data_IF_405141931043
#
_entry.id   IF_405141931043
#
_cell.length_a   1.000
_cell.length_b   1.000
_cell.length_c   1.000
_cell.angle_alpha   90.00
_cell.angle_beta   90.00
_cell.angle_gamma   90.00
#
_symmetry.space_group_name_H-M   'P 1'
#
loop_
_entity.id
_entity.type
_entity.pdbx_description
1 polymer ?
#
# COMPACT_ATOMS: atom_id res chain seq x y z
N UNK A 1 16.28 -6.82 49.42
CA UNK A 1 15.24 -7.88 49.23
C UNK A 1 15.51 -9.11 48.68
N UNK A 2 16.11 -10.09 49.73
CA UNK A 2 16.19 -11.51 49.61
C UNK A 2 15.17 -12.37 48.74
N UNK A 3 15.77 -13.33 47.80
CA UNK A 3 14.77 -13.71 47.32
C UNK A 3 14.81 -15.49 47.24
N UNK A 4 14.03 -15.86 47.83
CA UNK A 4 14.40 -17.44 48.21
C UNK A 4 13.25 -18.75 47.66
N UNK A 5 13.92 -19.06 46.16
CA UNK A 5 13.04 -19.94 45.89
C UNK A 5 13.15 -21.18 45.83
N UNK A 6 11.65 -21.95 46.14
CA UNK A 6 11.28 -23.33 46.44
C UNK A 6 10.54 -24.35 45.55
N UNK A 7 11.74 -25.09 45.28
CA UNK A 7 10.72 -26.30 44.12
C UNK A 7 9.98 -26.92 44.90
N UNK A 8 8.91 -27.44 44.43
CA UNK A 8 7.77 -28.43 45.11
C UNK A 8 7.57 -29.53 44.35
N UNK A 9 8.39 -30.65 44.60
CA UNK A 9 8.15 -32.12 43.76
C UNK A 9 7.10 -32.77 44.89
N UNK A 10 6.09 -32.68 43.71
CA UNK A 10 6.04 -34.09 44.14
C UNK A 10 4.47 -33.97 43.32
N UNK A 11 4.80 -35.34 42.29
CA UNK A 11 3.83 -36.51 41.94
C UNK A 11 2.35 -36.06 41.90
N UNK A 12 1.03 -36.66 40.87
CA UNK A 12 1.37 -37.66 40.32
C UNK A 12 0.05 -37.89 38.86
N UNK A 13 0.67 -38.55 38.53
CA UNK A 13 0.26 -39.03 36.97
C UNK A 13 -0.81 -38.46 36.26
N UNK A 14 -0.96 -37.46 34.83
CA UNK A 14 -1.07 -37.81 33.78
C UNK A 14 -0.70 -37.03 32.58
N UNK A 15 -0.62 -36.82 31.24
CA UNK A 15 0.37 -36.60 30.46
C UNK A 15 -0.12 -35.05 29.89
N UNK A 16 1.06 -34.37 30.49
CA UNK A 16 1.61 -33.08 30.08
C UNK A 16 2.42 -31.71 30.95
N UNK A 17 3.91 -31.97 30.80
CA UNK A 17 4.94 -31.37 31.39
C UNK A 17 4.49 -29.72 31.33
N UNK A 18 3.81 -29.43 31.84
CA UNK A 18 4.55 -27.76 32.20
C UNK A 18 5.10 -27.03 33.58
N UNK A 19 6.17 -26.80 33.47
CA UNK A 19 6.83 -26.73 34.60
C UNK A 19 6.22 -25.32 35.44
N UNK A 20 5.87 -25.10 36.46
CA UNK A 20 5.01 -23.76 37.35
C UNK A 20 5.78 -23.65 38.27
N UNK A 21 6.35 -22.18 38.55
CA UNK A 21 7.28 -21.38 39.26
C UNK A 21 6.24 -20.80 40.33
N UNK A 22 6.16 -20.72 41.35
CA UNK A 22 5.70 -19.69 42.13
C UNK A 22 6.62 -18.82 42.65
N UNK A 23 6.79 -17.70 43.07
CA UNK A 23 7.20 -16.47 43.59
C UNK A 23 6.71 -15.89 45.01
N UNK A 24 7.03 -16.04 45.84
CA UNK A 24 6.01 -15.49 47.36
C UNK A 24 7.34 -13.94 47.70
N UNK A 25 6.46 -12.63 47.63
CA UNK A 25 6.80 -11.45 47.76
C UNK A 25 6.42 -11.30 49.06
N UNK A 26 7.14 -11.03 50.02
CA UNK A 26 7.07 -10.91 51.57
C UNK A 26 6.56 -9.28 51.70
N UNK A 27 5.41 -8.63 51.58
CA UNK A 27 4.86 -7.54 52.24
C UNK A 27 3.43 -7.07 51.49
N UNK A 28 3.00 -8.00 50.97
CA UNK A 28 1.95 -8.36 50.32
C UNK A 28 0.60 -9.09 50.28
N UNK A 29 0.04 -9.63 51.42
CA UNK A 29 -0.23 -11.02 51.22
C UNK A 29 -1.43 -11.79 50.51
N UNK A 30 -0.82 -11.50 49.03
CA UNK A 30 -1.63 -11.79 47.72
C UNK A 30 -1.12 -12.95 46.84
N UNK A 31 -1.85 -14.12 46.60
CA UNK A 31 -0.96 -14.94 45.64
C UNK A 31 -1.52 -14.67 44.33
N UNK A 32 -0.27 -14.25 42.98
CA UNK A 32 -1.12 -14.51 41.71
C UNK A 32 -0.59 -15.17 41.16
N UNK A 33 -1.52 -15.79 40.39
CA UNK A 33 -0.79 -17.28 39.70
C UNK A 33 -0.75 -16.63 37.80
N UNK A 34 0.48 -16.30 37.27
CA UNK A 34 0.86 -16.19 36.01
C UNK A 34 0.86 -17.25 35.24
N UNK A 35 0.24 -17.35 33.94
CA UNK A 35 -0.23 -18.50 33.10
C UNK A 35 0.93 -18.13 31.41
N UNK A 36 1.95 -18.73 30.79
CA UNK A 36 2.59 -18.15 30.30
C UNK A 36 2.66 -19.68 29.01
N UNK A 37 1.96 -19.40 28.13
CA UNK A 37 1.38 -20.28 26.48
C UNK A 37 2.62 -20.27 26.09
N UNK A 38 3.33 -21.52 25.42
CA UNK A 38 4.22 -21.57 24.65
C UNK A 38 4.16 -21.58 23.07
N UNK A 39 5.27 -20.66 23.01
CA UNK A 39 5.16 -19.96 21.24
C UNK A 39 6.35 -21.19 21.05
N UNK A 40 5.86 -21.83 19.63
CA UNK A 40 6.98 -22.70 18.86
C UNK A 40 6.42 -22.15 17.67
N UNK A 41 8.22 -20.89 17.26
CA UNK A 41 8.83 -21.15 16.15
C UNK A 41 9.50 -22.09 15.16
N UNK A 42 9.05 -22.31 13.90
CA UNK A 42 10.35 -22.99 13.12
C UNK A 42 11.92 -23.13 13.63
N UNK A 43 11.83 -23.84 13.75
CA UNK A 43 13.90 -23.88 14.30
C UNK A 43 14.76 -24.27 12.85
N UNK A 44 14.78 -23.25 11.85
CA UNK A 44 16.07 -23.42 11.17
C UNK A 44 16.54 -22.72 10.35
N UNK A 45 17.46 -22.28 10.89
CA UNK A 45 18.96 -21.32 10.35
C UNK A 45 18.90 -20.16 11.53
N UNK A 46 19.84 -20.58 12.20
CA UNK A 46 20.42 -19.72 12.68
C UNK A 46 21.48 -21.14 14.23
N UNK A 47 22.85 -20.80 14.18
CA UNK A 47 23.62 -21.71 15.08
C UNK A 47 23.09 -21.46 16.62
N UNK A 48 23.51 -22.54 17.38
CA UNK A 48 22.37 -22.55 18.66
C UNK A 48 23.38 -22.00 19.30
N UNK A 49 24.49 -22.23 19.00
CA UNK A 49 25.69 -21.13 20.11
C UNK A 49 25.76 -19.80 19.85
N UNK A 50 25.61 -18.81 18.95
CA UNK A 50 25.23 -17.65 18.89
C UNK A 50 24.30 -17.02 19.13
N UNK A 51 23.21 -17.55 19.30
CA UNK A 51 21.69 -17.26 20.68
C UNK A 51 22.56 -17.07 21.90
N UNK A 52 22.33 -18.31 22.29
CA UNK A 52 22.75 -18.03 23.61
C UNK A 52 24.14 -17.63 23.99
N UNK A 53 25.03 -16.94 22.97
CA UNK A 53 25.98 -16.11 23.77
C UNK A 53 25.75 -14.74 23.11
N UNK A 54 24.70 -14.56 22.27
CA UNK A 54 23.88 -13.08 22.56
C UNK A 54 22.94 -12.66 23.41
N UNK A 55 22.13 -13.46 24.16
CA UNK A 55 21.01 -13.92 25.25
C UNK A 55 22.13 -13.16 26.76
N UNK A 56 23.45 -14.35 26.57
CA UNK A 56 24.11 -14.57 27.86
C UNK A 56 24.92 -12.73 27.57
N UNK A 57 25.24 -12.24 26.70
CA UNK A 57 25.96 -10.90 26.66
C UNK A 57 25.04 -9.70 26.77
N UNK A 58 23.77 -9.63 26.45
CA UNK A 58 22.91 -9.08 26.19
C UNK A 58 22.37 -8.95 28.22
N UNK A 59 22.48 -10.23 28.41
CA UNK A 59 21.63 -9.92 30.45
C UNK A 59 23.06 -9.66 31.23
N UNK A 60 24.27 -9.90 30.90
CA UNK A 60 25.48 -9.46 31.41
C UNK A 60 25.61 -8.10 30.94
N UNK A 61 24.93 -7.11 30.22
CA UNK A 61 25.20 -5.99 29.81
C UNK A 61 23.96 -5.35 30.29
N UNK A 62 23.09 -5.64 30.66
CA UNK A 62 21.96 -5.33 31.23
C UNK A 62 21.82 -5.09 32.47
N UNK A 63 23.10 -6.07 33.44
CA UNK A 63 23.05 -6.19 34.82
C UNK A 63 24.18 -5.29 35.23
N UNK A 64 25.46 -5.29 34.36
CA UNK A 64 26.30 -3.99 34.28
C UNK A 64 25.86 -2.67 34.36
N UNK A 65 24.83 -2.16 33.62
CA UNK A 65 24.36 -1.30 33.31
C UNK A 65 23.43 -0.70 34.68
N UNK A 66 22.53 -1.59 35.05
CA UNK A 66 21.95 -1.30 36.07
C UNK A 66 22.85 -0.92 37.63
N UNK A 67 23.67 -1.95 37.50
CA UNK A 67 24.53 -1.92 38.84
C UNK A 67 25.19 -0.74 38.85
N UNK A 68 26.09 -0.10 38.08
CA UNK A 68 26.47 0.85 38.15
C UNK A 68 25.67 2.02 37.93
N UNK A 69 24.77 2.20 37.60
CA UNK A 69 24.08 3.23 37.11
C UNK A 69 23.21 3.83 38.94
N UNK A 70 23.70 3.04 39.80
CA UNK A 70 23.23 3.67 40.93
C UNK A 70 24.23 4.91 42.05
N UNK A 71 25.50 4.85 41.32
CA UNK A 71 26.35 6.04 41.23
C UNK A 71 26.52 7.58 41.37
N UNK A 72 26.82 7.36 40.05
CA UNK A 72 26.42 9.01 39.43
C UNK A 72 25.85 9.19 38.28
N UNK A 73 24.73 9.83 38.04
CA UNK A 73 23.83 9.97 36.92
C UNK A 73 24.83 10.94 35.30
N UNK A 74 25.27 11.78 36.30
CA UNK A 74 26.42 12.67 34.80
C UNK A 74 27.13 12.21 34.45
N UNK A 75 28.12 11.09 34.73
CA UNK A 75 29.45 10.46 33.96
C UNK A 75 28.94 9.13 32.77
N UNK A 76 27.55 8.59 32.84
CA UNK A 76 26.99 7.63 31.78
C UNK A 76 26.42 8.34 30.77
N UNK A 77 25.93 10.15 30.43
CA UNK A 77 25.37 10.72 29.79
C UNK A 77 26.72 10.67 28.29
N UNK A 78 27.77 11.13 29.04
CA UNK A 78 28.85 11.23 28.27
C UNK A 78 29.50 10.31 27.59
N UNK A 79 29.55 9.10 28.34
CA UNK A 79 30.24 7.66 27.48
C UNK A 79 28.68 7.16 26.82
N UNK A 80 27.43 7.08 26.86
CA UNK A 80 26.62 6.93 26.11
C UNK A 80 26.41 7.75 24.41
N UNK A 81 26.99 8.91 24.65
CA UNK A 81 26.94 9.77 23.91
C UNK A 81 28.45 9.80 22.64
N UNK A 82 29.31 9.61 23.86
CA UNK A 82 31.04 9.06 23.21
C UNK A 82 30.46 8.04 21.93
N UNK A 83 30.02 6.69 22.75
CA UNK A 83 29.48 5.44 22.21
C UNK A 83 29.16 5.48 20.97
N UNK A 84 27.77 6.34 20.85
CA UNK A 84 26.34 7.10 19.82
C UNK A 84 27.26 7.50 19.15
N UNK A 85 28.42 8.73 19.39
CA UNK A 85 28.82 9.23 18.15
C UNK A 85 29.94 8.60 17.58
N UNK A 86 30.72 7.82 18.09
CA UNK A 86 32.08 6.78 17.55
C UNK A 86 31.00 5.65 16.83
N UNK A 87 30.24 5.32 16.93
CA UNK A 87 29.82 3.93 16.23
C UNK A 87 28.87 4.72 15.22
N UNK A 88 28.31 6.11 14.88
CA UNK A 88 27.55 6.58 13.59
C UNK A 88 29.04 7.31 13.05
N UNK A 89 30.63 7.55 13.09
CA UNK A 89 31.32 7.59 12.35
C UNK A 89 31.70 6.73 12.01
N UNK A 90 32.15 5.06 11.97
CA UNK A 90 32.45 4.45 11.19
C UNK A 90 31.65 3.85 9.79
N UNK A 91 30.23 3.96 10.30
CA UNK A 91 29.35 3.29 9.03
C UNK A 91 28.87 4.27 7.75
N UNK A 92 29.01 5.11 8.01
CA UNK A 92 29.31 6.67 6.96
C UNK A 92 30.34 6.81 6.12
N UNK A 93 30.83 5.82 5.54
CA UNK A 93 31.59 6.16 4.14
C UNK A 93 30.34 6.33 3.20
N UNK A 94 30.47 7.41 2.21
CA UNK A 94 29.73 7.91 1.27
C UNK A 94 29.20 6.85 0.41
N UNK A 95 28.20 5.89 0.74
CA UNK A 95 27.11 5.39 0.26
C UNK A 95 26.20 6.33 -1.21
N UNK A 96 26.63 6.42 -2.04
CA UNK A 96 25.57 7.12 -2.64
C UNK A 96 24.22 6.87 -2.33
N UNK A 97 23.83 8.34 -1.53
CA UNK A 97 22.48 7.96 -1.12
C UNK A 97 21.42 7.53 -1.80
N UNK A 98 20.50 6.66 -1.93
CA UNK A 98 19.72 6.01 -3.03
C UNK A 98 18.91 6.96 -3.13
N UNK A 99 18.23 6.97 -4.19
CA UNK A 99 17.20 7.77 -4.43
C UNK A 99 15.40 7.67 -3.94
N UNK A 100 15.84 6.50 -3.55
CA UNK A 100 14.48 5.83 -2.49
C UNK A 100 14.86 6.81 -1.34
N UNK A 101 15.75 7.12 -0.48
CA UNK A 101 16.02 7.86 0.53
C UNK A 101 15.58 8.95 0.32
N UNK A 102 15.66 9.70 -0.53
CA UNK A 102 14.79 11.22 -1.00
C UNK A 102 13.41 11.15 -1.36
N UNK A 103 13.18 9.97 -1.58
CA UNK A 103 11.51 9.94 -2.11
C UNK A 103 10.84 9.83 -0.56
N UNK A 104 9.71 10.67 -1.13
CA UNK A 104 8.45 10.44 0.29
C UNK A 104 7.44 10.02 -0.41
N UNK A 105 6.49 10.07 -1.03
CA UNK A 105 5.36 9.00 -1.86
C UNK A 105 5.85 8.86 -3.10
N UNK A 106 5.25 7.54 -3.89
CA UNK A 106 5.26 6.76 -5.17
C UNK A 106 3.88 7.28 -5.61
N UNK A 107 3.69 7.63 -6.52
CA UNK A 107 2.02 7.34 -7.47
C UNK A 107 2.27 6.85 -9.01
N UNK A 108 1.31 5.94 -9.02
CA UNK A 108 1.20 4.51 -9.57
C UNK A 108 0.45 4.74 -10.97
N UNK A 109 -0.05 5.01 -12.32
CA UNK A 109 -0.65 4.63 -13.43
C UNK A 109 -1.45 2.88 -12.99
N UNK A 110 -2.97 2.75 -13.21
CA UNK A 110 -3.47 1.53 -12.98
C UNK A 110 -3.35 0.90 -14.51
N UNK A 111 -4.18 1.46 -15.65
CA UNK A 111 -3.62 0.67 -17.03
C UNK A 111 -2.45 0.37 -17.55
N UNK A 112 -2.22 -0.85 -18.42
CA UNK A 112 -0.89 -0.90 -18.96
C UNK A 112 0.32 -0.85 -17.54
N UNK A 113 -0.23 -0.75 -16.02
CA UNK A 113 0.88 -0.26 -15.33
C UNK A 113 0.67 -1.53 -14.24
N UNK A 114 -0.70 -1.40 -13.29
CA UNK A 114 -1.05 -2.17 -12.82
C UNK A 114 -1.78 -3.60 -12.79
N UNK A 115 -2.54 -3.12 -13.92
CA UNK A 115 -3.07 -4.22 -14.47
C UNK A 115 -3.43 -4.19 -15.91
N UNK A 116 -3.95 -5.35 -17.12
CA UNK A 116 -4.10 -5.33 -18.33
C UNK A 116 -5.35 -5.64 -18.51
N UNK A 117 -5.80 -5.34 -19.81
CA UNK A 117 -6.75 -5.82 -19.98
C UNK A 117 -6.72 -7.74 -20.77
N UNK A 118 -7.58 -8.38 -20.82
CA UNK A 118 -7.06 -9.52 -21.01
C UNK A 118 -8.25 -9.56 -22.31
N UNK A 119 -7.67 -10.53 -23.39
CA UNK A 119 -8.19 -10.59 -24.44
C UNK A 119 -8.53 -9.41 -25.49
N UNK A 120 -9.17 -9.38 -26.37
CA UNK A 120 -9.65 -8.02 -26.87
C UNK A 120 -11.12 -7.70 -26.11
N UNK A 121 -11.44 -6.20 -26.89
CA UNK A 121 -12.42 -6.07 -26.79
C UNK A 121 -13.70 -6.46 -27.38
N UNK A 122 -13.40 -7.10 -28.88
CA UNK A 122 -14.34 -7.63 -29.49
C UNK A 122 -14.86 -9.19 -28.75
N UNK A 123 -14.11 -9.74 -28.17
CA UNK A 123 -14.68 -11.17 -27.42
C UNK A 123 -15.64 -10.31 -26.47
N UNK A 124 -16.01 -9.51 -25.84
CA UNK A 124 -16.79 -8.99 -24.68
C UNK A 124 -18.62 -8.72 -25.00
N UNK A 125 -17.75 -8.07 -26.38
CA UNK A 125 -19.22 -7.45 -27.40
C UNK A 125 -19.35 -8.81 -28.12
N UNK A 126 -18.67 -9.62 -28.21
CA UNK A 126 -18.89 -10.88 -29.75
C UNK A 126 -20.01 -11.86 -28.55
N UNK A 127 -19.44 -11.79 -26.84
CA UNK A 127 -19.96 -12.84 -26.38
C UNK A 127 -21.13 -12.10 -25.50
N UNK A 128 -21.61 -11.07 -25.66
CA UNK A 128 -22.87 -10.14 -25.55
C UNK A 128 -23.78 -9.88 -26.16
N UNK A 129 -23.50 -10.63 -27.62
CA UNK A 129 -24.60 -10.04 -28.84
C UNK A 129 -25.04 -11.77 -28.96
N UNK A 130 -23.99 -13.16 -28.59
CA UNK A 130 -24.48 -14.40 -28.81
C UNK A 130 -25.55 -14.86 -27.76
N UNK A 131 -24.93 -14.28 -26.27
CA UNK A 131 -26.40 -14.50 -25.37
C UNK A 131 -28.12 -14.40 -25.42
N UNK A 132 -27.61 -13.01 -26.72
CA UNK A 132 -29.04 -12.33 -26.77
C UNK A 132 -29.25 -13.55 -28.56
N UNK A 133 -28.83 -14.81 -28.85
CA UNK A 133 -29.04 -15.30 -30.24
C UNK A 133 -28.30 -14.56 -31.23
N UNK A 134 -27.54 -13.43 -31.01
CA UNK A 134 -27.49 -12.88 -32.39
C UNK A 134 -25.94 -12.83 -33.00
N UNK A 135 -25.32 -13.04 -34.05
CA UNK A 135 -24.02 -13.34 -34.70
C UNK A 135 -23.37 -12.73 -33.93
N UNK A 136 -21.96 -12.95 -33.63
CA UNK A 136 -20.44 -12.31 -33.36
C UNK A 136 -20.27 -11.31 -34.23
N UNK A 137 -20.35 -10.08 -33.96
CA UNK A 137 -20.07 -8.63 -34.65
C UNK A 137 -18.54 -9.02 -35.10
N UNK A 138 -18.31 -8.27 -36.12
CA UNK A 138 -16.43 -8.44 -36.60
C UNK A 138 -16.32 -7.61 -35.76
N UNK A 139 -14.10 -8.72 -34.84
CA UNK A 139 -13.64 -7.77 -34.07
C UNK A 139 -13.32 -6.13 -34.51
N UNK A 140 -12.56 -6.33 -35.75
CA UNK A 140 -11.87 -4.93 -36.11
C UNK A 140 -12.92 -3.49 -36.45
N UNK A 141 -14.00 -4.22 -37.01
CA UNK A 141 -14.87 -2.87 -37.21
C UNK A 141 -15.14 -2.65 -35.47
N UNK A 142 -15.64 -3.01 -34.77
CA UNK A 142 -15.80 -3.12 -33.21
C UNK A 142 -15.06 -2.85 -32.53
N UNK A 143 -13.86 -2.39 -32.83
CA UNK A 143 -12.57 -1.81 -32.39
C UNK A 143 -12.94 -0.18 -33.24
N UNK A 144 -12.37 -0.48 -33.92
CA UNK A 144 -12.44 0.90 -35.13
C UNK A 144 -13.79 1.88 -34.30
N UNK A 145 -14.81 1.49 -34.05
CA UNK A 145 -16.28 1.76 -33.80
C UNK A 145 -16.20 2.48 -32.43
N UNK A 146 -15.39 1.49 -31.66
CA UNK A 146 -15.41 2.02 -30.25
C UNK A 146 -14.48 2.88 -29.79
N UNK A 147 -13.33 3.02 -30.90
CA UNK A 147 -12.46 4.54 -30.55
C UNK A 147 -12.34 5.39 -31.29
N UNK A 148 -13.57 5.17 -32.24
CA UNK A 148 -14.44 6.47 -32.34
C UNK A 148 -15.62 7.11 -31.75
N UNK A 149 -16.48 6.21 -31.01
CA UNK A 149 -17.08 6.86 -30.37
C UNK A 149 -16.29 7.44 -28.68
N UNK A 150 -15.67 6.31 -28.31
CA UNK A 150 -15.11 6.69 -27.57
C UNK A 150 -14.34 8.36 -27.09
N UNK A 151 -13.47 8.28 -28.62
CA UNK A 151 -12.98 9.64 -28.43
C UNK A 151 -14.07 10.70 -28.23
N UNK A 152 -15.11 10.35 -29.18
CA UNK A 152 -16.11 12.04 -29.33
C UNK A 152 -16.93 11.59 -27.77
N UNK A 153 -17.08 10.55 -27.52
CA UNK A 153 -17.71 10.55 -26.11
C UNK A 153 -16.69 11.44 -25.32
N UNK A 154 -15.56 11.11 -24.92
CA UNK A 154 -14.22 12.18 -24.45
C UNK A 154 -14.10 13.27 -24.36
N UNK A 155 -14.45 13.45 -25.94
CA UNK A 155 -14.44 15.55 -26.28
C UNK A 155 -15.65 15.71 -26.17
N UNK A 156 -16.85 15.53 -25.65
CA UNK A 156 -18.19 15.83 -25.83
C UNK A 156 -18.46 15.82 -24.60
N UNK A 157 -18.12 14.90 -23.29
CA UNK A 157 -18.05 14.92 -22.21
C UNK A 157 -16.71 14.36 -21.51
N UNK A 158 -15.79 14.93 -21.04
CA UNK A 158 -14.49 14.38 -20.61
C UNK A 158 -14.93 13.96 -19.24
N UNK A 159 -13.60 13.33 -18.30
CA UNK A 159 -13.86 12.67 -17.34
C UNK A 159 -15.08 12.16 -17.01
N UNK A 160 -15.34 11.26 -18.06
CA UNK A 160 -17.08 10.53 -18.10
C UNK A 160 -18.12 11.20 -17.82
N UNK A 161 -18.01 12.21 -18.03
CA UNK A 161 -19.12 13.12 -18.00
C UNK A 161 -19.28 14.20 -16.28
N UNK A 162 -18.57 14.12 -16.20
CA UNK A 162 -18.39 14.62 -14.39
C UNK A 162 -18.82 15.88 -15.00
N UNK A 163 -18.30 17.17 -15.41
CA UNK A 163 -18.96 18.23 -15.64
C UNK A 163 -20.53 18.49 -15.90
N UNK A 164 -20.98 17.46 -16.80
CA UNK A 164 -22.11 17.33 -17.28
C UNK A 164 -23.06 17.08 -16.09
N UNK A 165 -22.91 15.87 -14.87
CA UNK A 165 -23.18 15.70 -14.06
C UNK A 165 -24.33 13.90 -14.99
N UNK A 166 -23.62 14.07 -15.83
CA UNK A 166 -24.04 12.44 -17.01
C UNK A 166 -23.63 11.10 -16.08
N UNK A 167 -24.59 10.65 -15.42
CA UNK A 167 -24.75 9.27 -14.88
C UNK A 167 -23.39 8.31 -15.71
N UNK A 168 -22.19 7.85 -15.11
CA UNK A 168 -21.43 6.93 -15.81
C UNK A 168 -21.93 5.98 -16.56
N UNK A 169 -23.07 5.43 -16.01
CA UNK A 169 -23.93 4.15 -16.71
C UNK A 169 -24.68 4.56 -18.31
N UNK A 170 -24.69 6.00 -18.56
CA UNK A 170 -25.30 6.68 -19.53
C UNK A 170 -24.54 6.97 -20.62
N UNK A 171 -23.30 7.70 -19.79
CA UNK A 171 -21.83 8.14 -20.46
C UNK A 171 -21.59 6.55 -21.37
N UNK A 172 -21.25 5.17 -20.74
CA UNK A 172 -20.80 3.58 -21.06
C UNK A 172 -21.68 3.71 -22.14
N UNK A 173 -23.29 3.54 -21.53
CA UNK A 173 -24.33 3.01 -22.74
C UNK A 173 -24.64 3.40 -23.67
N UNK A 174 -24.34 5.00 -23.96
CA UNK A 174 -24.09 6.01 -25.04
C UNK A 174 -22.91 5.27 -25.87
N UNK A 175 -21.77 5.68 -25.50
CA UNK A 175 -20.94 5.03 -26.15
C UNK A 175 -20.59 3.82 -26.61
N UNK A 176 -21.25 3.02 -26.12
CA UNK A 176 -21.18 1.12 -26.45
C UNK A 176 -22.33 1.30 -27.78
N UNK A 177 -23.58 2.21 -27.16
CA UNK A 177 -24.70 2.31 -28.54
C UNK A 177 -23.87 2.78 -30.03
N UNK A 178 -23.27 3.62 -29.61
CA UNK A 178 -22.69 3.91 -30.89
C UNK A 178 -21.08 3.58 -31.52
N UNK A 179 -20.84 2.87 -30.68
CA UNK A 179 -19.53 1.72 -31.12
C UNK A 179 -20.15 0.76 -32.30
N UNK A 180 -21.66 0.22 -31.93
CA UNK A 180 -22.03 -0.50 -32.83
C UNK A 180 -22.56 -0.20 -34.15
N UNK A 181 -22.89 1.10 -34.12
CA UNK A 181 -23.67 1.66 -35.17
C UNK A 181 -22.77 2.13 -36.32
N UNK A 182 -21.46 2.73 -35.44
CA UNK A 182 -20.30 3.21 -36.53
C UNK A 182 -19.79 1.89 -36.84
N UNK A 183 -19.52 0.74 -35.87
CA UNK A 183 -19.64 -0.82 -37.11
C UNK A 183 -20.26 -1.42 -37.47
N UNK A 184 -21.60 -0.52 -37.75
CA UNK A 184 -22.66 -0.45 -38.95
C UNK A 184 -23.24 -1.81 -38.24
N UNK A 185 -23.40 -1.92 -36.73
CA UNK A 185 -24.63 -3.07 -36.40
C UNK A 185 -25.93 -1.87 -35.65
N UNK A 186 -27.08 -2.11 -36.18
CA UNK A 186 -28.11 -1.08 -36.17
C UNK A 186 -29.24 -1.96 -35.13
N UNK A 187 -28.94 -2.19 -33.78
CA UNK A 187 -30.40 -3.25 -32.61
C UNK A 187 -31.34 -2.26 -32.54
N UNK A 188 -32.55 -3.03 -32.36
CA UNK A 188 -33.90 -2.55 -31.70
C UNK A 188 -33.05 -2.15 -30.22
N UNK A 189 -33.72 -1.17 -29.37
CA UNK A 189 -33.60 -0.62 -27.75
C UNK A 189 -33.92 -1.68 -27.06
N UNK A 190 -34.65 -2.69 -27.24
CA UNK A 190 -34.67 -3.66 -26.07
C UNK A 190 -33.18 -4.81 -26.57
N UNK A 191 -33.23 -5.36 -27.66
CA UNK A 191 -31.85 -6.17 -28.40
C UNK A 191 -30.74 -5.12 -27.32
N UNK A 192 -30.42 -4.16 -27.89
CA UNK A 192 -28.83 -3.75 -27.37
C UNK A 192 -29.31 -3.37 -25.88
N UNK A 193 -30.33 -3.30 -25.02
CA UNK A 193 -30.59 -3.09 -23.54
C UNK A 193 -30.01 -4.37 -23.05
N UNK A 194 -30.41 -5.41 -23.28
CA UNK A 194 -29.79 -6.82 -23.18
C UNK A 194 -28.44 -6.83 -23.36
N UNK A 195 -27.95 -6.58 -24.80
CA UNK A 195 -26.28 -6.41 -24.94
C UNK A 195 -25.55 -5.84 -23.87
N UNK A 196 -26.01 -4.19 -23.83
CA UNK A 196 -25.25 -3.11 -23.15
C UNK A 196 -25.45 -3.80 -21.52
N UNK A 197 -26.55 -4.42 -20.65
CA UNK A 197 -26.22 -4.91 -19.32
C UNK A 197 -25.26 -6.03 -19.19
N UNK A 198 -25.42 -7.15 -20.15
CA UNK A 198 -23.69 -8.16 -20.19
C UNK A 198 -22.35 -7.36 -20.67
N UNK A 199 -22.48 -6.57 -21.23
CA UNK A 199 -21.07 -5.77 -21.46
C UNK A 199 -20.58 -4.84 -20.38
N UNK A 200 -21.56 -3.96 -19.53
CA UNK A 200 -21.67 -3.13 -18.29
C UNK A 200 -21.08 -4.07 -17.30
N UNK A 201 -22.20 -5.10 -17.23
CA UNK A 201 -21.53 -6.51 -15.96
C UNK A 201 -20.22 -7.04 -16.01
N UNK A 202 -19.52 -6.86 -17.23
CA UNK A 202 -18.29 -7.57 -17.25
C UNK A 202 -17.39 -6.46 -17.40
N UNK A 203 -17.16 -5.41 -17.65
CA UNK A 203 -16.17 -4.52 -17.70
C UNK A 203 -16.55 -4.20 -15.74
N UNK A 204 -17.63 -4.47 -15.16
CA UNK A 204 -17.96 -3.86 -13.65
C UNK A 204 -17.37 -5.25 -13.03
N UNK A 205 -16.41 -6.15 -13.58
CA UNK A 205 -15.92 -6.90 -12.92
C UNK A 205 -14.70 -7.21 -12.89
N UNK A 206 -13.95 -8.55 -12.04
CA UNK A 206 -12.62 -8.85 -12.81
C UNK A 206 -12.11 -9.39 -14.09
N UNK A 207 -13.58 -10.17 -14.26
CA UNK A 207 -13.42 -10.98 -15.90
C UNK A 207 -12.42 -10.11 -16.86
N UNK A 208 -12.51 -9.20 -17.32
CA UNK A 208 -11.47 -8.47 -18.62
C UNK A 208 -10.32 -8.04 -17.59
N UNK A 209 -10.02 -8.20 -16.68
CA UNK A 209 -8.53 -7.49 -16.56
C UNK A 209 -8.02 -8.29 -15.78
N UNK A 210 -6.26 -8.59 -15.88
CA UNK A 210 -5.22 -9.02 -15.25
C UNK A 210 -3.99 -8.80 -14.63
N UNK A 211 -3.66 -8.89 -13.55
CA UNK A 211 -2.88 -8.01 -12.60
C UNK A 211 -1.48 -8.59 -13.11
N UNK A 212 -0.48 -7.47 -13.07
CA UNK A 212 0.91 -8.14 -13.25
C UNK A 212 1.27 -8.58 -12.24
N UNK A 213 2.18 -9.53 -12.30
CA UNK A 213 2.67 -10.47 -11.07
C UNK A 213 3.44 -9.62 -9.76
N UNK A 214 4.17 -8.76 -10.66
CA UNK A 214 4.98 -7.52 -9.95
C UNK A 214 3.99 -6.36 -9.67
N UNK A 215 3.32 -6.40 -9.50
CA UNK A 215 2.02 -5.00 -9.20
C UNK A 215 1.71 -5.20 -7.79
N UNK A 216 1.46 -6.12 -6.88
CA UNK A 216 1.32 -6.37 -5.68
C UNK A 216 2.62 -6.49 -4.93
N UNK A 217 3.56 -6.76 -5.12
CA UNK A 217 4.86 -6.54 -4.47
C UNK A 217 5.26 -5.41 -4.12
N UNK A 218 5.39 -4.92 -5.60
CA UNK A 218 5.87 -2.98 -5.40
C UNK A 218 5.01 -2.37 -4.88
N UNK A 219 3.95 -2.61 -4.96
CA UNK A 219 2.97 -2.00 -3.98
C UNK A 219 3.51 -1.85 -2.55
N UNK A 220 3.23 -3.16 -2.28
CA UNK A 220 3.37 -3.64 -0.94
C UNK A 220 4.97 -2.97 -0.08
N UNK A 221 5.69 -3.57 -0.85
CA UNK A 221 7.78 -2.87 -1.14
C UNK A 221 7.67 -1.90 -1.06
N UNK A 222 7.33 -0.66 -1.88
CA UNK A 222 7.28 0.66 -1.54
C UNK A 222 6.13 1.16 -0.26
N UNK A 223 5.56 0.92 0.04
CA UNK A 223 5.11 0.95 1.50
C UNK A 223 5.68 0.40 2.96
N UNK A 224 6.00 -0.50 2.48
CA UNK A 224 7.76 -1.26 3.76
C UNK A 224 8.15 0.02 3.62
N UNK A 225 9.29 0.14 2.82
CA UNK A 225 10.10 1.45 3.01
C UNK A 225 9.40 2.50 3.61
N UNK A 226 8.20 2.74 4.05
CA UNK A 226 7.61 3.71 4.97
C UNK A 226 7.56 4.78 3.68
N UNK A 227 7.08 4.72 2.65
CA UNK A 227 6.45 5.51 1.17
C UNK A 227 5.37 5.28 1.32
N UNK A 228 4.61 6.68 1.10
CA UNK A 228 3.23 6.81 0.72
C UNK A 228 2.69 6.15 -0.25
N UNK A 229 1.86 5.35 -1.35
CA UNK A 229 1.26 4.85 -2.52
C UNK A 229 0.26 5.34 -2.64
N UNK A 230 0.06 5.96 -3.70
CA UNK A 230 -1.01 6.79 -4.69
C UNK A 230 -1.29 6.30 -5.97
N UNK A 231 -2.46 6.01 -6.21
CA UNK A 231 -3.14 5.76 -7.76
C UNK A 231 -3.43 6.76 -8.47
N UNK A 232 -2.81 7.07 -9.76
CA UNK A 232 -3.23 8.21 -10.52
C UNK A 232 -3.83 7.92 -12.00
N UNK A 233 -5.13 7.91 -12.26
CA UNK A 233 -5.40 7.01 -13.29
C UNK A 233 -7.16 7.82 -14.30
N UNK A 234 -6.68 8.03 -15.37
CA UNK A 234 -8.09 8.16 -16.28
C UNK A 234 -8.97 7.38 -16.34
N UNK A 235 -9.63 7.03 -15.24
CA UNK A 235 -10.33 5.72 -14.95
C UNK A 235 -11.86 6.09 -14.33
N UNK A 236 -12.62 5.67 -14.60
CA UNK A 236 -14.10 5.92 -13.81
C UNK A 236 -14.61 5.31 -12.01
N UNK A 237 -15.43 5.67 -11.52
CA UNK A 237 -15.32 5.61 -10.41
C UNK A 237 -15.41 4.03 -9.62
N UNK A 238 -15.60 2.89 -10.72
CA UNK A 238 -15.72 1.33 -10.34
C UNK A 238 -14.19 1.08 -10.04
N UNK A 239 -13.00 1.31 -10.64
CA UNK A 239 -11.90 1.29 -10.47
C UNK A 239 -11.70 1.51 -9.07
N UNK A 240 -11.78 1.80 -8.13
CA UNK A 240 -11.58 2.68 -6.76
C UNK A 240 -12.61 1.49 -5.99
N UNK A 241 -13.95 1.39 -6.68
CA UNK A 241 -14.64 0.71 -5.45
C UNK A 241 -15.12 -0.76 -6.05
N UNK A 242 -14.62 -1.13 -7.00
CA UNK A 242 -15.04 -2.47 -7.47
C UNK A 242 -13.90 -3.44 -8.12
N UNK A 243 -13.14 -2.55 -9.26
CA UNK A 243 -12.33 -3.71 -9.94
C UNK A 243 -11.21 -3.80 -9.14
N UNK A 244 -10.42 -2.76 -8.65
CA UNK A 244 -9.14 -3.14 -8.13
C UNK A 244 -9.13 -3.74 -6.75
N UNK A 245 -10.62 -3.61 -6.09
CA UNK A 245 -10.73 -4.57 -5.29
C UNK A 245 -11.27 -6.12 -5.70
N UNK A 246 -11.69 -6.42 -6.29
CA UNK A 246 -12.25 -7.48 -6.80
C UNK A 246 -10.68 -8.01 -7.35
N UNK A 247 -9.76 -7.41 -7.89
CA UNK A 247 -8.10 -8.10 -8.53
C UNK A 247 -7.26 -7.90 -7.48
N UNK A 248 -7.68 -7.60 -5.64
CA UNK A 248 -6.97 -7.57 -4.96
C UNK A 248 -6.01 -6.54 -4.64
N UNK A 249 -6.04 -5.80 -5.28
CA UNK A 249 -5.53 -3.95 -4.84
C UNK A 249 -6.31 -3.43 -4.57
N UNK A 250 -6.71 -4.17 -3.22
CA UNK A 250 -7.23 -2.87 -1.99
C UNK A 250 -7.11 -1.50 -1.61
N UNK A 251 -7.81 -0.63 -1.81
CA UNK A 251 -7.40 0.73 -0.58
C UNK A 251 -7.42 0.09 0.71
N UNK A 252 -6.81 1.17 1.75
CA UNK A 252 -6.86 1.22 2.52
C UNK A 252 -8.55 1.57 3.42
N UNK A 253 -9.07 0.78 3.79
CA UNK A 253 -10.53 0.60 4.41
C UNK A 253 -9.49 1.06 6.01
N UNK A 254 -10.65 2.00 6.95
CA UNK A 254 -10.14 1.96 8.17
C UNK A 254 -10.77 0.77 8.66
N UNK A 255 -11.34 -0.12 7.98
CA UNK A 255 -12.19 -1.09 9.05
C UNK A 255 -11.34 -2.81 8.99
N UNK A 256 -9.76 -2.60 9.04
CA UNK A 256 -8.71 -3.54 8.82
C UNK A 256 -7.92 -2.91 9.86
N UNK A 257 -7.43 -1.86 10.30
CA UNK A 257 -6.33 -2.00 10.76
C UNK A 257 -5.73 -3.14 12.26
N UNK A 258 -5.74 -3.83 11.90
CA UNK A 258 -4.70 -4.82 12.89
C UNK A 258 -3.67 -4.32 13.30
N UNK A 259 -3.60 -3.23 14.37
CA UNK A 259 -2.33 -2.55 14.68
C UNK A 259 -1.50 -3.56 15.30
N UNK A 260 -0.82 -4.11 14.43
CA UNK A 260 0.46 -5.37 14.96
C UNK A 260 1.76 -3.99 14.26
N UNK A 261 1.74 -3.00 14.95
CA UNK A 261 3.03 -2.23 14.77
C UNK A 261 4.10 -2.40 15.96
N UNK A 262 5.09 -2.54 15.60
CA UNK A 262 6.11 -2.60 16.45
C UNK A 262 7.21 -1.68 16.70
N UNK A 263 6.82 -1.33 18.68
CA UNK A 263 6.91 0.54 18.91
C UNK A 263 8.10 -0.01 19.23
N UNK A 264 9.00 0.52 18.97
CA UNK A 264 10.66 0.33 18.33
C UNK A 264 11.69 1.14 19.36
N UNK A 265 10.52 2.25 19.35
CA UNK A 265 11.29 3.48 20.56
C UNK A 265 10.29 4.47 21.01
N UNK A 266 9.02 3.68 21.78
CA UNK A 266 8.09 4.63 22.58
C UNK A 266 8.54 4.07 24.11
N UNK A 267 8.36 4.86 25.19
CA UNK A 267 8.21 4.31 26.48
C UNK A 267 7.76 3.01 26.63
N UNK A 268 8.00 1.70 27.21
CA UNK A 268 7.09 0.74 27.84
C UNK A 268 5.99 0.93 28.44
N UNK A 269 5.53 2.45 29.38
CA UNK A 269 4.49 3.05 30.11
C UNK A 269 3.63 3.47 28.42
N UNK A 270 4.04 3.94 27.28
CA UNK A 270 2.81 4.33 26.28
C UNK A 270 2.61 3.30 25.94
N UNK A 271 2.93 2.40 25.39
CA UNK A 271 3.13 1.19 24.80
C UNK A 271 1.60 -0.02 25.85
N UNK A 272 2.12 0.10 27.13
CA UNK A 272 1.09 -0.72 28.20
C UNK A 272 -0.09 0.20 28.29
N UNK A 273 -0.08 1.36 28.06
CA UNK A 273 -0.91 2.37 28.29
C UNK A 273 -2.55 1.97 27.09
N UNK A 274 -1.69 1.25 25.80
CA UNK A 274 -2.23 1.95 24.47
C UNK A 274 -3.39 0.61 24.38
N UNK A 275 -2.03 -0.46 24.75
CA UNK A 275 -2.61 -1.94 24.86
C UNK A 275 -3.42 -2.30 25.81
N UNK A 276 -3.38 -1.30 27.52
CA UNK A 276 -4.44 -1.41 28.34
C UNK A 276 -5.69 -0.99 27.47
N UNK A 277 -5.76 0.25 26.77
CA UNK A 277 -7.04 0.81 26.40
C UNK A 277 -7.62 0.02 25.47
N UNK A 278 -7.05 -0.89 24.30
CA UNK A 278 -6.86 -1.96 23.23
C UNK A 278 -8.17 -2.96 24.16
N UNK A 279 -7.39 -3.53 25.27
CA UNK A 279 -8.25 -4.55 25.92
C UNK A 279 -9.85 -3.94 26.51
N UNK A 280 -9.97 -2.95 26.60
CA UNK A 280 -11.54 -2.55 27.02
C UNK A 280 -12.06 -2.41 25.83
N UNK A 281 -11.55 -1.97 24.35
CA UNK A 281 -12.02 -2.12 23.08
C UNK A 281 -13.12 -3.42 22.82
N UNK A 282 -12.46 -4.36 23.31
CA UNK A 282 -13.28 -5.80 23.22
C UNK A 282 -14.46 -5.65 23.99
N UNK A 283 -14.66 -5.14 24.93
CA UNK A 283 -16.37 -5.32 25.78
C UNK A 283 -17.26 -4.65 26.03
N UNK A 284 -17.53 -3.43 25.76
CA UNK A 284 -18.71 -2.92 25.14
C UNK A 284 -18.60 -2.07 23.77
N UNK A 285 -19.74 -1.92 22.65
CA UNK A 285 -19.51 -0.99 22.20
C UNK A 285 -20.21 0.79 22.00
N UNK A 286 -20.15 0.67 23.05
CA UNK A 286 -20.51 2.34 23.63
C UNK A 286 -19.40 3.14 23.92
N UNK A 287 -18.23 2.32 24.05
CA UNK A 287 -17.22 3.28 24.44
C UNK A 287 -16.07 3.84 23.15
N UNK A 288 -16.61 3.10 21.94
CA UNK A 288 -15.68 3.11 21.16
C UNK A 288 -15.52 4.27 19.97
N UNK A 289 -16.57 5.56 20.25
CA UNK A 289 -16.33 6.33 19.88
C UNK A 289 -15.59 7.63 20.31
N UNK A 290 -15.52 7.24 22.08
CA UNK A 290 -14.49 8.26 23.39
C UNK A 290 -13.56 7.82 23.02
N UNK A 291 -12.66 6.18 22.68
CA UNK A 291 -11.79 6.37 22.91
C UNK A 291 -11.03 6.27 21.21
N UNK A 292 -11.29 6.36 20.67
CA UNK A 292 -11.00 6.90 19.06
C UNK A 292 -10.91 8.61 19.09
N UNK A 293 -11.26 9.04 20.29
CA UNK A 293 -11.26 10.37 19.95
C UNK A 293 -9.85 10.43 20.98
N UNK A 294 -9.67 9.77 21.92
CA UNK A 294 -8.51 9.47 23.06
C UNK A 294 -7.36 8.86 21.74
N UNK A 295 -7.89 8.07 21.00
CA UNK A 295 -6.33 7.51 20.16
C UNK A 295 -5.86 8.59 18.97
N UNK A 296 -7.26 9.35 18.51
CA UNK A 296 -6.80 10.58 17.35
C UNK A 296 -5.64 11.22 18.24
N UNK A 297 -6.19 11.49 19.29
CA UNK A 297 -5.27 12.92 20.10
C UNK A 297 -3.90 12.68 20.42
N UNK A 298 -3.80 11.17 20.86
CA UNK A 298 -2.60 10.61 21.34
C UNK A 298 -1.70 10.47 20.23
N UNK A 299 -2.48 10.26 18.96
CA UNK A 299 -1.77 10.44 17.34
C UNK A 299 -1.37 11.53 17.07
N UNK A 300 -2.31 12.39 17.20
CA UNK A 300 -1.77 14.13 17.09
C UNK A 300 -0.50 14.49 18.19
N UNK A 301 -0.47 13.90 19.04
CA UNK A 301 0.38 14.32 19.96
C UNK A 301 1.88 13.57 19.74
N UNK A 302 1.94 11.92 19.03
CA UNK A 302 2.70 11.55 19.02
C UNK A 302 3.90 11.87 17.40
N UNK A 303 2.53 12.14 16.56
CA UNK A 303 2.80 13.04 15.21
C UNK A 303 3.63 14.32 15.73
N UNK A 304 3.87 15.23 16.23
CA UNK A 304 4.52 15.80 16.70
C UNK A 304 6.03 15.91 17.44
N UNK A 305 6.04 14.23 18.16
CA UNK A 305 7.47 14.42 18.56
C UNK A 305 8.33 13.55 17.80
N UNK A 306 8.08 13.38 16.40
CA UNK A 306 9.05 12.96 14.78
C UNK A 306 9.30 11.72 15.08
N UNK A 307 8.01 11.08 16.00
CA UNK A 307 8.11 9.43 16.14
C UNK A 307 7.14 9.07 14.77
N UNK A 308 8.01 8.56 14.01
CA UNK A 308 7.03 7.87 12.57
C UNK A 308 6.25 6.08 13.10
N UNK A 309 5.23 6.43 13.31
CA UNK A 309 4.34 5.58 13.45
C UNK A 309 3.73 4.60 12.39
N UNK A 310 5.02 3.86 11.68
CA UNK A 310 4.54 3.20 10.54
C UNK A 310 3.33 2.24 11.20
N UNK A 311 1.69 2.40 10.37
CA UNK A 311 0.92 1.58 10.93
C UNK A 311 0.97 0.62 9.56
N UNK A 312 1.44 -1.06 10.12
CA UNK A 312 1.77 -1.81 8.76
C UNK A 312 -0.01 -2.42 8.93
N UNK A 313 -0.81 -1.71 7.60
CA UNK A 313 -1.58 -2.44 7.77
C UNK A 313 -1.61 -3.22 6.54
N UNK A 314 -1.38 -4.90 7.18
CA UNK A 314 -1.89 -5.90 6.39
C UNK A 314 -2.96 -6.11 5.71
N UNK A 315 -3.19 -5.68 4.33
CA UNK A 315 -4.79 -5.63 3.72
C UNK A 315 -4.63 -4.61 2.38
N UNK A 316 -3.66 -3.72 2.55
CA UNK A 316 -4.09 -2.64 2.09
C UNK A 316 -3.01 -2.60 0.52
N UNK A 317 -3.15 -2.10 -0.48
CA UNK A 317 -1.78 -2.24 -1.34
C UNK A 317 -1.56 -0.47 -1.57
N UNK A 318 -2.55 0.75 -1.79
CA UNK A 318 -2.44 1.82 -1.42
C UNK A 318 -3.36 2.80 -0.50
N UNK A 319 -2.93 3.72 -0.39
CA UNK A 319 -3.21 5.25 0.55
C UNK A 319 -4.06 5.84 0.56
N UNK A 320 -4.12 6.29 -0.92
CA UNK A 320 -5.27 7.32 -1.68
C UNK A 320 -5.18 6.93 -3.21
N UNK A 321 -6.26 7.59 -3.95
CA UNK A 321 -6.27 7.21 -5.29
C UNK A 321 -6.94 8.65 -5.52
N UNK A 322 -6.67 9.03 -7.34
CA UNK A 322 -7.16 10.10 -8.13
C UNK A 322 -7.42 9.41 -8.95
N UNK A 323 -8.68 9.65 -9.14
CA UNK A 323 -9.37 8.76 -10.41
C UNK A 323 -10.56 9.78 -11.48
N UNK A 324 -10.02 10.10 -12.42
CA UNK A 324 -10.45 11.35 -13.47
C UNK A 324 -12.27 11.17 -13.39
N UNK A 325 -12.56 9.98 -13.11
CA UNK A 325 -14.41 10.40 -13.22
C UNK A 325 -14.77 10.83 -11.57
N UNK A 326 -13.56 10.82 -10.85
CA UNK A 326 -14.16 11.32 -9.67
C UNK A 326 -13.84 13.03 -9.11
N UNK A 327 -12.71 13.04 -9.94
CA UNK A 327 -12.14 14.33 -10.04
C UNK A 327 -12.95 15.65 -11.02
N UNK A 328 -13.11 14.87 -12.26
CA UNK A 328 -13.37 16.13 -12.93
C UNK A 328 -12.38 16.31 -13.80
N UNK A 329 -10.85 16.20 -13.58
CA UNK A 329 -9.68 16.31 -14.51
C UNK A 329 -9.09 14.90 -14.80
N UNK A 330 -8.50 14.69 -15.82
CA UNK A 330 -7.74 13.67 -16.23
C UNK A 330 -6.44 14.23 -16.72
N UNK A 331 -5.75 12.83 -16.92
CA UNK A 331 -4.04 12.99 -17.83
C UNK A 331 -4.49 13.73 -19.14
N UNK A 332 -4.09 14.34 -19.93
CA UNK A 332 -2.76 14.81 -19.08
C UNK A 332 -2.23 16.12 -18.67
N UNK A 333 -3.81 16.68 -17.79
CA UNK A 333 -4.15 18.29 -17.36
C UNK A 333 -2.92 17.83 -16.08
N UNK A 334 -1.85 19.19 -15.78
CA UNK A 334 -1.20 18.17 -14.29
C UNK A 334 -1.98 18.96 -13.02
N UNK A 335 -3.22 19.54 -12.89
CA UNK A 335 -4.20 19.94 -12.09
C UNK A 335 -4.23 18.04 -11.70
N UNK A 336 -4.22 17.17 -12.28
CA UNK A 336 -4.28 15.73 -11.44
C UNK A 336 -3.14 14.97 -10.45
N UNK A 337 -2.17 15.74 -11.24
CA UNK A 337 -0.64 15.64 -9.83
C UNK A 337 -0.74 16.48 -9.16
N UNK A 338 -1.47 17.96 -9.08
CA UNK A 338 -1.73 18.62 -7.90
C UNK A 338 -2.47 17.78 -7.14
N UNK A 339 -3.79 17.66 -6.99
CA UNK A 339 -4.62 16.84 -6.65
C UNK A 339 -4.15 15.71 -5.76
N UNK A 340 -3.29 15.17 -6.40
CA UNK A 340 -2.28 14.23 -5.72
C UNK A 340 -1.95 14.23 -5.04
N UNK A 341 -0.64 15.11 -5.06
CA UNK A 341 -0.03 15.84 -3.80
C UNK A 341 -0.72 15.92 -2.54
N UNK A 342 -1.47 17.18 -3.28
CA UNK A 342 -2.64 17.15 -1.60
C UNK A 342 -3.77 16.35 -1.17
N UNK A 343 -3.37 14.71 -1.65
CA UNK A 343 -4.23 13.50 -1.26
C UNK A 343 -2.86 13.28 -0.37
N UNK A 344 -1.29 13.39 -0.71
CA UNK A 344 -0.54 12.66 0.29
C UNK A 344 0.05 13.43 0.83
N UNK A 345 -1.13 14.55 1.44
CA UNK A 345 -0.94 15.20 2.64
C UNK A 345 -0.55 16.94 2.48
N UNK A 346 -0.16 16.98 1.15
CA UNK A 346 0.57 18.42 0.77
C UNK A 346 2.21 18.11 0.65
N UNK A 347 2.06 17.02 -0.38
CA UNK A 347 3.61 16.92 -0.31
C UNK A 347 4.20 17.67 -0.90
N UNK A 348 5.67 17.80 -0.92
CA UNK A 348 6.61 18.44 -1.99
C UNK A 348 6.60 17.51 -3.15
N UNK A 349 6.10 18.30 -4.46
CA UNK A 349 6.58 17.33 -5.69
C UNK A 349 7.56 16.54 -6.16
N UNK A 350 8.69 17.55 -5.43
CA UNK A 350 10.16 16.97 -5.68
C UNK A 350 10.70 15.91 -5.09
N UNK A 351 10.00 15.10 -3.90
CA UNK A 351 9.96 13.94 -3.23
C UNK A 351 8.59 13.18 -3.35
N UNK A 352 8.32 13.44 -4.97
CA UNK A 352 7.53 12.70 -5.18
C UNK A 352 7.67 12.00 -6.72
N UNK A 353 7.48 10.21 -6.36
CA UNK A 353 7.55 9.81 -8.08
C UNK A 353 6.59 9.39 -9.11
N UNK A 354 6.35 9.71 -10.01
CA UNK A 354 5.16 9.20 -10.55
C UNK A 354 5.98 7.76 -11.57
N UNK A 355 5.44 6.61 -11.43
CA UNK A 355 5.08 5.64 -12.66
C UNK A 355 4.01 5.76 -13.60
N UNK A 356 4.08 5.48 -15.30
CA UNK A 356 3.04 5.32 -15.69
C UNK A 356 3.58 5.01 -17.11
N UNK A 357 2.79 4.20 -18.02
CA UNK A 357 2.84 3.58 -19.77
C UNK A 357 3.41 4.58 -20.54
N UNK A 358 2.57 5.78 -20.19
CA UNK A 358 2.46 6.92 -21.08
C UNK A 358 3.25 7.98 -21.20
N UNK A 359 4.16 8.13 -22.65
CA UNK A 359 5.30 9.85 -22.26
C UNK A 359 3.90 10.72 -21.96
N UNK A 360 3.10 10.75 -22.67
CA UNK A 360 1.89 12.23 -22.75
C UNK A 360 1.02 12.12 -21.32
N UNK A 361 1.06 11.16 -20.91
CA UNK A 361 -0.30 11.44 -19.85
C UNK A 361 0.68 10.98 -18.66
N UNK A 362 1.53 10.43 -18.24
CA UNK A 362 2.23 10.25 -16.88
C UNK A 362 3.75 10.92 -16.85
N UNK A 363 4.83 10.81 -17.80
CA UNK A 363 5.62 11.16 -17.76
C UNK A 363 6.26 13.05 -17.64
N UNK A 364 5.04 13.48 -18.86
CA UNK A 364 5.53 14.68 -19.07
C UNK A 364 4.92 15.62 -18.19
N UNK A 365 3.33 15.39 -17.95
CA UNK A 365 2.41 16.02 -16.96
C UNK A 365 2.77 16.06 -15.36
N UNK A 366 3.11 14.73 -14.68
CA UNK A 366 4.24 14.68 -13.60
C UNK A 366 5.48 15.60 -13.46
N UNK A 367 6.71 15.72 -14.61
CA UNK A 367 7.62 15.95 -14.35
C UNK A 367 6.94 17.91 -14.69
N UNK A 368 6.04 18.30 -15.18
CA UNK A 368 5.66 19.52 -15.42
C UNK A 368 4.92 20.22 -13.67
N UNK A 369 4.74 19.27 -13.35
CA UNK A 369 4.82 19.93 -11.55
C UNK A 369 5.82 19.72 -10.75
N UNK A 370 6.57 19.62 -11.34
CA UNK A 370 7.72 19.20 -10.31
C UNK A 370 8.16 17.75 -10.05
N UNK A 371 7.22 17.03 -10.26
CA UNK A 371 7.50 15.57 -9.56
C UNK A 371 8.87 14.68 -10.28
N UNK A 372 9.18 13.84 -10.19
CA UNK A 372 10.14 12.94 -10.30
C UNK A 372 8.89 11.89 -11.52
N UNK A 373 9.19 11.32 -12.76
CA UNK A 373 8.92 10.42 -13.05
C UNK A 373 9.53 9.22 -14.03
N UNK A 374 9.15 8.04 -13.93
CA UNK A 374 9.31 7.20 -14.58
C UNK A 374 8.71 6.53 -15.74
N UNK A 375 9.00 6.17 -16.46
CA UNK A 375 8.20 4.90 -17.64
C UNK A 375 8.27 3.62 -17.27
N UNK A 376 7.36 3.32 -17.25
CA UNK A 376 7.07 1.91 -18.03
C UNK A 376 6.69 1.17 -19.68
N UNK A 377 7.58 0.31 -20.10
CA UNK A 377 7.26 -0.12 -21.47
C UNK A 377 7.46 -1.66 -21.25
N UNK A 378 5.79 -2.49 -20.86
CA UNK A 378 5.58 -3.67 -20.29
C UNK A 378 5.05 -4.32 -22.33
N UNK A 379 4.78 -3.64 -22.94
CA UNK A 379 4.48 -4.59 -23.86
C UNK A 379 5.51 -4.11 -25.12
N UNK A 380 6.64 -3.27 -25.11
CA UNK A 380 8.06 -3.05 -26.15
C UNK A 380 7.12 -2.33 -27.00
N UNK A 381 6.42 -1.67 -26.52
CA UNK A 381 6.24 -0.14 -27.73
C UNK A 381 7.00 0.34 -28.38
N UNK A 382 6.87 0.45 -29.99
CA UNK A 382 7.91 1.14 -30.87
C UNK A 382 8.43 2.30 -30.51
N UNK A 383 7.33 3.31 -29.77
CA UNK A 383 7.38 4.10 -28.81
C UNK A 383 9.04 4.39 -27.83
N UNK A 384 8.93 3.71 -27.87
CA UNK A 384 10.12 3.07 -26.45
C UNK A 384 11.46 4.05 -26.89
N UNK A 385 11.65 3.33 -27.97
CA UNK A 385 13.11 3.79 -28.69
C UNK A 385 12.94 5.66 -27.75
N UNK A 386 12.16 5.99 -28.50
CA UNK A 386 12.00 7.41 -28.62
C UNK A 386 12.21 8.12 -27.41
N UNK A 387 11.31 7.62 -26.52
CA UNK A 387 11.37 7.63 -24.94
C UNK A 387 12.49 7.84 -24.46
N UNK A 388 13.82 6.98 -24.66
CA UNK A 388 14.47 6.57 -24.68
C UNK A 388 15.89 7.81 -25.01
N UNK A 389 15.42 7.78 -26.37
CA UNK A 389 16.10 9.07 -26.75
C UNK A 389 16.22 10.76 -26.41
N UNK A 390 14.75 10.35 -26.22
CA UNK A 390 14.60 11.59 -24.91
C UNK A 390 15.14 11.85 -24.26
N UNK A 391 15.98 11.08 -23.25
CA UNK A 391 16.78 10.58 -22.03
C UNK A 391 15.67 10.85 -20.87
N UNK A 392 13.94 9.88 -20.90
CA UNK A 392 13.21 9.34 -20.04
C UNK A 392 13.63 7.81 -19.99
N UNK A 393 13.81 7.59 -18.19
CA UNK A 393 13.88 6.02 -18.23
C UNK A 393 12.87 5.59 -18.12
N UNK A 394 13.00 4.31 -18.83
CA UNK A 394 11.90 3.60 -19.38
C UNK A 394 12.20 2.14 -19.23
N UNK A 395 11.72 1.66 -18.24
CA UNK A 395 12.01 0.45 -17.52
C UNK A 395 10.69 -0.50 -18.34
N UNK A 396 10.96 -2.16 -18.00
CA UNK A 396 10.43 -3.20 -18.54
C UNK A 396 9.32 -3.71 -17.28
N UNK A 397 9.43 -3.23 -16.08
CA UNK A 397 8.35 -3.84 -15.25
C UNK A 397 8.60 -3.38 -13.97
N UNK A 398 7.77 -3.39 -12.86
CA UNK A 398 7.95 -2.87 -11.75
C UNK A 398 9.11 -3.33 -10.43
N UNK A 399 9.33 -4.22 -11.41
CA UNK A 399 10.73 -5.08 -10.42
C UNK A 399 11.85 -4.25 -10.93
N UNK A 400 12.14 -4.03 -12.20
CA UNK A 400 12.87 -3.42 -12.56
C UNK A 400 13.00 -1.95 -11.98
N UNK A 401 11.90 -1.35 -12.03
CA UNK A 401 11.92 0.04 -11.11
C UNK A 401 11.97 -0.36 -9.67
N UNK A 402 11.75 -1.22 -8.71
CA UNK A 402 12.20 -1.33 -7.44
C UNK A 402 13.86 -1.44 -7.27
N UNK A 403 14.37 -2.34 -8.77
CA UNK A 403 16.02 -2.52 -8.89
C UNK A 403 16.66 -1.47 -8.96
N UNK A 404 15.86 -0.13 -9.70
CA UNK A 404 16.37 1.00 -10.18
C UNK A 404 16.74 1.92 -8.79
N UNK A 405 15.20 2.18 -7.95
CA UNK A 405 15.42 3.25 -6.84
C UNK A 405 16.42 2.29 -5.59
N UNK A 406 16.51 1.37 -5.73
CA UNK A 406 17.54 0.70 -4.64
C UNK A 406 19.35 0.87 -4.84
N UNK A 407 19.46 0.24 -6.34
CA UNK A 407 20.60 0.50 -6.63
C UNK A 407 21.61 2.08 -6.57
N UNK A 408 21.34 2.97 -6.06
CA UNK A 408 21.99 4.24 -5.91
C UNK A 408 21.66 5.38 -7.33
N UNK A 409 20.86 4.90 -8.41
CA UNK A 409 20.90 5.20 -9.89
C UNK A 409 20.21 7.25 -9.24
N UNK A 410 20.73 7.75 -9.80
CA UNK A 410 20.08 9.02 -10.38
C UNK A 410 18.93 9.02 -11.61
N UNK A 411 17.98 10.04 -11.01
CA UNK A 411 16.47 10.50 -12.22
C UNK A 411 17.19 11.51 -12.55
N UNK A 412 17.13 11.54 -13.53
CA UNK A 412 17.22 13.02 -14.71
C UNK A 412 15.94 13.85 -15.01
#
# INVERSE_FOLDING_TARGET
>A
MVFEARRIETINRTKQNSDYFLFQLLGLGTWHMLYWPPYRLPRSRLDSNAWDHFVFVLDQLIGKIWTECHLQPLLCGKLLQAVLVLELSVALAPFAMSLLSKLRCITVDVTGTLIAYKGELGDYYCMAAKSVGLPCPDYKRMHEGFKLAYTEMAKKYPCFGHAAKLPTIVWWKTCVKNSFIKAGYDYDEETFEKIFRRIYASFGSSAPYSVFADSQPFLRWARGEGLLVGLVSNAEYRYQDVILPALGLKQLTLDLIQFRGVYLNAPKIIVKAIACMHACVCVHPLYYQNLLMLLRTVHAELKKSNVNIILENQGSEWDFGVFSGLEGVEKPDPRIYKIALERAGKIAPEVTLHIGDSMRKDYLPAKSVGMHALLLDRFKTPDAVEWKKSGATVLPDLAAVQEFLTSGNKLS
#
